data_IF_117841412491
#
_entry.id   IF_117841412491
#
_cell.length_a   1.000
_cell.length_b   1.000
_cell.length_c   1.000
_cell.angle_alpha   90.00
_cell.angle_beta   90.00
_cell.angle_gamma   90.00
#
_symmetry.space_group_name_H-M   'P 1'
#
loop_
_entity.id
_entity.type
_entity.pdbx_description
1 polymer ?
#
# COMPACT_ATOMS: atom_id res chain seq x y z
N UNK A 1 43.58 -21.06 0.21
CA UNK A 1 42.34 -21.85 -0.63
C UNK A 1 41.61 -20.85 -0.39
N UNK A 2 40.70 -20.24 -1.02
CA UNK A 2 39.21 -19.91 -0.87
C UNK A 2 37.80 -20.61 -0.36
N UNK A 3 37.53 -20.15 0.87
CA UNK A 3 36.01 -20.60 0.73
C UNK A 3 34.97 -19.40 1.01
N UNK A 4 34.44 -18.73 0.37
CA UNK A 4 33.22 -17.48 0.26
C UNK A 4 32.41 -17.82 1.46
N UNK A 5 32.38 -16.74 2.24
CA UNK A 5 31.35 -16.18 3.22
C UNK A 5 30.29 -16.67 1.98
N UNK A 6 29.22 -17.87 2.82
CA UNK A 6 27.84 -17.80 2.23
C UNK A 6 27.17 -16.89 2.83
N UNK A 7 26.71 -15.93 2.40
CA UNK A 7 25.51 -14.89 2.76
C UNK A 7 24.30 -15.98 3.29
N UNK A 8 23.94 -15.82 4.50
CA UNK A 8 22.34 -16.27 4.81
C UNK A 8 21.72 -15.80 3.88
N UNK A 9 20.86 -16.07 2.89
CA UNK A 9 19.28 -15.66 2.40
C UNK A 9 18.82 -16.02 4.18
N UNK A 10 18.03 -15.25 4.35
CA UNK A 10 16.87 -15.78 4.92
C UNK A 10 16.11 -16.15 4.08
N UNK A 11 15.02 -17.29 4.85
CA UNK A 11 14.27 -17.76 3.83
C UNK A 11 12.89 -16.99 4.81
N UNK A 12 12.91 -15.95 3.75
CA UNK A 12 11.30 -15.48 4.09
C UNK A 12 10.27 -16.47 3.22
N UNK A 13 10.18 -17.63 3.91
CA UNK A 13 9.26 -18.42 3.27
C UNK A 13 8.13 -19.12 3.82
N UNK A 14 7.47 -18.15 4.81
CA UNK A 14 6.12 -18.31 5.42
C UNK A 14 4.76 -17.46 5.18
N UNK A 15 5.18 -16.54 5.11
CA UNK A 15 4.17 -15.38 4.76
C UNK A 15 3.72 -15.28 3.22
N UNK A 16 4.02 -16.28 2.65
CA UNK A 16 3.51 -15.89 1.02
C UNK A 16 2.24 -17.11 0.32
N UNK A 17 2.37 -18.35 0.76
CA UNK A 17 1.56 -19.16 0.17
C UNK A 17 -0.08 -19.15 1.57
N UNK A 18 -0.78 -18.11 1.78
CA UNK A 18 -2.06 -18.44 2.18
C UNK A 18 -2.81 -19.65 1.71
N UNK A 19 -3.65 -20.34 2.64
CA UNK A 19 -3.85 -21.54 2.13
C UNK A 19 -4.77 -21.37 1.09
N UNK A 20 -4.97 -21.35 0.10
CA UNK A 20 -5.73 -21.54 -1.27
C UNK A 20 -7.08 -21.68 -0.26
N UNK A 21 -8.01 -21.29 -0.44
CA UNK A 21 -9.42 -21.70 0.24
C UNK A 21 -9.84 -22.77 -0.55
N UNK A 22 -10.22 -23.82 0.10
CA UNK A 22 -10.85 -24.73 -0.64
C UNK A 22 -12.01 -24.35 -0.82
N UNK A 23 -11.96 -24.19 -2.59
CA UNK A 23 -13.56 -24.23 -3.59
C UNK A 23 -14.73 -24.79 -3.13
N UNK A 24 -14.53 -25.78 -2.28
CA UNK A 24 -15.30 -26.83 -1.68
C UNK A 24 -15.90 -26.00 -0.89
N UNK A 25 -15.64 -24.91 -0.18
CA UNK A 25 -15.95 -24.25 1.21
C UNK A 25 -16.81 -22.87 0.71
N UNK A 26 -16.88 -22.15 -0.18
CA UNK A 26 -17.17 -21.46 -1.02
C UNK A 26 -18.72 -22.22 -1.65
N UNK A 27 -18.41 -23.07 -2.40
CA UNK A 27 -19.80 -24.41 -2.90
C UNK A 27 -21.10 -24.32 -1.28
N UNK A 28 -20.31 -24.98 -0.56
CA UNK A 28 -20.81 -25.37 1.00
C UNK A 28 -21.61 -24.11 1.37
N UNK A 29 -20.83 -22.96 1.25
CA UNK A 29 -21.79 -21.87 1.91
C UNK A 29 -22.73 -21.17 0.90
N UNK A 30 -22.52 -20.85 -0.44
CA UNK A 30 -23.57 -20.79 -1.66
C UNK A 30 -24.55 -22.08 -1.53
N UNK A 31 -24.82 -23.26 -1.48
CA UNK A 31 -25.45 -23.89 -1.77
C UNK A 31 -26.81 -24.20 -0.29
N UNK A 32 -26.35 -23.73 0.94
CA UNK A 32 -26.54 -23.89 2.16
C UNK A 32 -27.71 -22.48 2.09
N UNK A 33 -26.91 -21.15 1.67
CA UNK A 33 -27.62 -20.02 1.58
C UNK A 33 -28.88 -20.44 0.68
N UNK A 34 -28.78 -20.83 -0.44
CA UNK A 34 -29.45 -21.48 -1.56
C UNK A 34 -30.43 -22.19 -0.74
N UNK A 35 -30.02 -22.94 -0.11
CA UNK A 35 -31.73 -23.79 0.55
C UNK A 35 -32.60 -23.22 1.76
N UNK A 36 -31.71 -22.06 2.42
CA UNK A 36 -32.46 -21.60 3.52
C UNK A 36 -33.17 -20.12 2.50
N UNK A 37 -32.76 -19.74 1.35
CA UNK A 37 -33.88 -18.74 0.86
C UNK A 37 -34.99 -19.75 -0.06
N UNK A 38 -34.85 -20.82 -0.20
CA UNK A 38 -35.74 -21.63 -1.09
C UNK A 38 -37.14 -21.62 -0.03
N UNK A 39 -36.50 -22.43 0.96
CA UNK A 39 -36.94 -22.69 2.27
C UNK A 39 -37.77 -21.48 3.28
N UNK A 40 -37.09 -20.53 3.21
CA UNK A 40 -37.91 -19.41 3.84
C UNK A 40 -38.78 -18.57 2.46
N UNK A 41 -39.29 -19.47 1.54
CA UNK A 41 -39.98 -18.07 0.51
C UNK A 41 -39.31 -17.31 0.49
N UNK A 42 -38.10 -17.24 -0.10
CA UNK A 42 -37.28 -16.06 -0.70
C UNK A 42 -37.15 -14.53 0.46
N UNK A 43 -37.39 -14.87 1.53
CA UNK A 43 -36.78 -13.80 2.68
C UNK A 43 -35.95 -13.53 3.04
N UNK A 44 -35.34 -12.82 2.27
CA UNK A 44 -34.14 -12.27 1.83
C UNK A 44 -33.31 -11.41 3.06
N UNK A 45 -34.31 -10.60 4.07
CA UNK A 45 -34.46 -9.95 5.01
C UNK A 45 -33.72 -11.00 6.22
N UNK A 46 -34.30 -12.10 6.67
CA UNK A 46 -33.82 -12.81 7.19
C UNK A 46 -32.16 -13.22 6.40
N UNK A 47 -32.24 -14.48 5.22
CA UNK A 47 -31.07 -14.54 4.53
C UNK A 47 -29.82 -13.42 5.14
N UNK A 48 -29.79 -12.16 5.14
CA UNK A 48 -29.09 -11.08 5.19
C UNK A 48 -28.61 -11.18 6.63
N UNK A 49 -29.38 -11.56 7.66
CA UNK A 49 -29.60 -11.22 8.86
C UNK A 49 -28.54 -12.65 9.03
N UNK A 50 -28.48 -13.71 8.43
CA UNK A 50 -27.64 -15.10 8.63
C UNK A 50 -26.54 -14.92 8.32
N UNK A 51 -25.99 -14.27 6.96
CA UNK A 51 -25.17 -14.23 6.35
C UNK A 51 -24.10 -12.95 7.31
N UNK A 52 -24.66 -11.66 7.65
CA UNK A 52 -24.06 -10.88 8.55
C UNK A 52 -23.64 -11.44 9.66
N UNK A 53 -24.25 -12.31 10.55
CA UNK A 53 -23.79 -13.05 11.34
C UNK A 53 -23.11 -14.18 11.25
N UNK A 54 -23.11 -14.78 10.37
CA UNK A 54 -21.78 -15.57 9.94
C UNK A 54 -19.90 -14.76 9.52
N UNK A 55 -20.51 -13.30 8.64
CA UNK A 55 -19.28 -12.51 8.60
C UNK A 55 -18.84 -11.78 9.70
N UNK A 56 -19.77 -11.90 10.33
CA UNK A 56 -18.98 -10.84 12.08
C UNK A 56 -17.93 -11.09 12.14
N UNK A 57 -17.67 -12.39 12.51
CA UNK A 57 -16.37 -12.48 12.98
C UNK A 57 -15.28 -12.70 12.00
N UNK A 58 -15.84 -12.23 10.78
CA UNK A 58 -14.70 -11.73 9.68
C UNK A 58 -14.30 -10.51 9.13
N UNK A 59 -15.54 -9.79 9.58
CA UNK A 59 -15.20 -8.60 9.36
C UNK A 59 -14.88 -7.55 10.62
N UNK A 60 -14.81 -8.40 12.07
CA UNK A 60 -13.69 -8.45 12.91
C UNK A 60 -12.31 -8.30 13.24
N UNK A 61 -12.17 -9.39 11.97
CA UNK A 61 -10.93 -8.65 11.73
C UNK A 61 -10.60 -7.77 11.32
N UNK A 62 -10.13 -6.87 12.05
CA UNK A 62 -9.54 -4.98 11.51
C UNK A 62 -8.25 -5.44 10.49
N UNK A 63 -7.48 -7.10 10.45
CA UNK A 63 -6.77 -6.53 9.21
C UNK A 63 -6.92 -7.70 8.24
N UNK A 64 -8.21 -7.46 7.38
CA UNK A 64 -8.48 -7.82 5.96
C UNK A 64 -7.03 -7.04 5.30
N UNK A 65 -6.22 -7.27 5.00
CA UNK A 65 -4.96 -6.74 4.59
C UNK A 65 -5.26 -7.09 2.76
N UNK A 66 -5.85 -5.55 2.62
CA UNK A 66 -5.90 -5.44 1.26
C UNK A 66 -4.90 -5.85 0.67
N UNK A 67 -4.94 -5.82 -0.74
CA UNK A 67 -3.68 -6.51 -1.43
C UNK A 67 -2.75 -5.20 -2.00
N UNK A 68 -1.52 -5.93 -1.45
CA UNK A 68 -0.37 -4.38 -1.43
C UNK A 68 -0.15 -3.57 -2.54
N UNK A 69 -0.51 -4.17 -3.66
CA UNK A 69 -0.59 -3.68 -5.10
C UNK A 69 -1.78 -2.67 -4.86
N UNK A 70 -3.15 -3.13 -4.47
CA UNK A 70 -4.18 -1.86 -4.49
C UNK A 70 -4.32 -1.01 -3.63
N UNK A 71 -3.59 -1.43 -2.21
CA UNK A 71 -3.24 -0.38 -1.28
C UNK A 71 -2.12 1.12 -2.29
N UNK A 72 -1.41 0.22 -2.94
CA UNK A 72 -0.29 1.44 -3.71
C UNK A 72 -0.97 2.53 -4.61
N UNK A 73 -1.88 1.59 -5.72
CA UNK A 73 -2.57 2.23 -6.48
C UNK A 73 -3.87 3.14 -5.84
N UNK A 74 -4.08 2.88 -5.24
CA UNK A 74 -5.35 4.28 -4.06
C UNK A 74 -4.33 5.19 -4.12
N UNK A 75 -3.32 5.00 -2.99
CA UNK A 75 -2.24 5.74 -3.08
C UNK A 75 -1.64 7.03 -3.86
N UNK A 76 -1.26 5.81 -4.55
CA UNK A 76 -0.89 7.18 -6.03
C UNK A 76 -1.92 7.69 -6.77
N UNK A 77 -3.17 6.96 -7.00
CA UNK A 77 -4.35 7.77 -7.69
C UNK A 77 -4.92 9.37 -6.40
N UNK A 78 -4.36 9.39 -4.90
CA UNK A 78 -5.29 9.69 -4.18
C UNK A 78 -4.56 11.27 -4.56
N UNK A 79 -3.18 10.85 -4.45
CA UNK A 79 -1.85 11.68 -4.45
C UNK A 79 -1.62 12.50 -6.88
N UNK A 80 -2.22 11.74 -7.19
CA UNK A 80 -1.63 12.03 -8.76
C UNK A 80 -0.77 11.43 -8.84
N UNK A 81 0.02 10.86 -8.55
CA UNK A 81 1.18 9.89 -9.08
C UNK A 81 0.96 8.96 -9.87
N UNK A 82 2.18 8.97 -10.50
CA UNK A 82 2.69 8.00 -11.92
C UNK A 82 3.17 6.70 -11.57
N UNK A 83 2.48 5.80 -11.17
CA UNK A 83 2.80 3.90 -11.38
C UNK A 83 3.18 3.42 -11.88
N UNK A 84 4.29 3.08 -12.50
CA UNK A 84 4.89 2.22 -13.33
C UNK A 84 5.41 0.98 -12.82
N UNK A 85 4.99 -0.21 -13.54
CA UNK A 85 5.62 -1.65 -13.16
C UNK A 85 6.50 -1.75 -14.54
N UNK A 86 8.21 -2.22 -14.44
CA UNK A 86 8.95 -2.24 -15.17
C UNK A 86 9.21 -3.91 -15.16
N UNK A 87 8.83 -4.36 -16.25
CA UNK A 87 9.12 -6.14 -16.11
C UNK A 87 10.38 -6.59 -16.67
N UNK A 88 10.77 -7.44 -16.20
CA UNK A 88 12.26 -7.96 -16.91
C UNK A 88 12.37 -9.16 -16.58
N UNK A 89 12.42 -10.36 -17.89
CA UNK A 89 12.67 -11.92 -17.38
C UNK A 89 13.75 -12.12 -17.19
N UNK A 90 14.38 -13.20 -16.70
CA UNK A 90 15.82 -13.32 -16.69
C UNK A 90 16.14 -14.50 -15.93
N UNK A 91 16.36 -15.68 -16.76
CA UNK A 91 16.44 -16.94 -15.89
C UNK A 91 15.40 -17.75 -14.97
N UNK A 92 14.46 -17.87 -16.15
CA UNK A 92 12.82 -18.44 -15.62
C UNK A 92 12.37 -17.43 -14.51
N UNK A 93 13.01 -16.39 -14.20
CA UNK A 93 12.19 -15.33 -13.06
C UNK A 93 11.87 -14.25 -13.66
N UNK A 94 10.77 -13.72 -13.05
CA UNK A 94 10.30 -12.19 -13.24
C UNK A 94 10.86 -11.33 -12.49
N UNK A 95 11.66 -10.60 -12.97
CA UNK A 95 12.00 -9.16 -11.84
C UNK A 95 10.69 -8.37 -12.31
N UNK A 96 10.45 -7.35 -11.51
CA UNK A 96 9.76 -6.65 -11.30
C UNK A 96 10.13 -5.34 -10.64
N UNK A 97 9.93 -4.18 -11.19
CA UNK A 97 10.69 -2.95 -10.86
C UNK A 97 9.09 -2.22 -10.49
N UNK A 98 9.06 -1.57 -9.90
CA UNK A 98 7.75 -0.73 -9.41
C UNK A 98 8.49 1.06 -9.03
N UNK A 99 8.20 1.92 -10.19
CA UNK A 99 8.38 3.14 -9.85
C UNK A 99 7.20 4.30 -9.31
N UNK A 100 6.89 5.31 -8.51
CA UNK A 100 6.28 6.06 -8.04
C UNK A 100 7.02 7.27 -8.45
N UNK A 101 6.25 8.08 -9.36
CA UNK A 101 6.96 9.46 -9.37
C UNK A 101 5.71 10.23 -9.56
N UNK A 102 6.04 11.82 -8.77
CA UNK A 102 4.92 12.20 -8.47
C UNK A 102 5.61 14.26 -7.93
N UNK A 103 5.11 14.98 -7.45
CA UNK A 103 5.41 16.09 -7.43
C UNK A 103 6.16 16.65 -6.56
N UNK A 104 6.50 15.80 -5.54
CA UNK A 104 7.22 15.78 -4.20
C UNK A 104 7.93 14.51 -3.61
N UNK A 105 7.81 13.24 -4.70
CA UNK A 105 8.34 12.04 -4.32
C UNK A 105 8.40 11.05 -5.74
N UNK A 106 9.49 11.00 -5.66
CA UNK A 106 10.28 9.48 -6.13
C UNK A 106 11.07 8.08 -5.24
N UNK A 107 10.39 7.26 -5.99
CA UNK A 107 10.76 6.39 -5.37
C UNK A 107 10.56 5.26 -6.33
N UNK A 108 11.13 4.10 -6.09
CA UNK A 108 11.57 2.96 -6.92
C UNK A 108 11.69 1.63 -5.78
N UNK A 109 11.26 0.51 -6.28
CA UNK A 109 11.62 -0.50 -5.55
C UNK A 109 11.65 -2.04 -6.48
N UNK A 110 12.46 -2.77 -6.58
CA UNK A 110 12.67 -4.34 -7.07
C UNK A 110 12.35 -5.52 -6.42
N UNK A 111 11.98 -6.56 -7.30
CA UNK A 111 11.69 -7.74 -6.96
C UNK A 111 11.59 -8.57 -7.46
N UNK A 112 12.08 -9.81 -7.42
CA UNK A 112 12.46 -11.32 -8.17
C UNK A 112 11.44 -12.33 -7.94
N UNK A 113 10.76 -12.79 -8.37
CA UNK A 113 10.26 -13.95 -8.32
C UNK A 113 10.18 -15.08 -9.23
N UNK A 114 9.52 -16.20 -9.17
CA UNK A 114 9.38 -17.23 -10.31
C UNK A 114 8.04 -16.95 -10.81
N UNK A 115 6.95 -16.15 -10.43
CA UNK A 115 5.61 -15.63 -11.36
C UNK A 115 5.95 -13.86 -10.92
N UNK A 116 5.54 -13.46 -12.28
CA UNK A 116 5.51 -12.05 -12.43
C UNK A 116 4.08 -11.67 -11.31
N UNK A 117 2.85 -12.17 -11.07
CA UNK A 117 2.47 -11.89 -10.35
C UNK A 117 2.83 -11.62 -8.66
N UNK A 118 3.43 -12.43 -8.10
CA UNK A 118 4.22 -12.20 -6.56
C UNK A 118 5.33 -11.54 -6.66
N UNK A 119 6.02 -10.92 -7.93
CA UNK A 119 7.02 -10.16 -8.14
C UNK A 119 6.51 -8.49 -7.75
N UNK A 120 5.45 -8.80 -8.27
CA UNK A 120 4.36 -7.08 -8.31
C UNK A 120 4.14 -6.70 -6.93
N UNK A 121 3.44 -7.89 -6.36
CA UNK A 121 3.15 -7.53 -5.00
C UNK A 121 4.05 -7.43 -4.40
N UNK A 122 5.48 -8.24 -4.17
CA UNK A 122 6.85 -7.98 -3.27
C UNK A 122 7.17 -6.68 -3.94
N UNK A 123 7.16 -6.18 -4.75
CA UNK A 123 7.66 -4.89 -5.26
C UNK A 123 6.57 -3.65 -4.67
N UNK A 124 5.64 -3.96 -4.83
CA UNK A 124 4.01 -2.88 -4.22
C UNK A 124 4.77 -2.29 -2.88
N UNK A 125 4.94 -4.03 -1.99
CA UNK A 125 4.95 -4.14 -0.30
C UNK A 125 6.08 -3.23 -0.09
N UNK A 126 7.50 -3.48 -1.03
CA UNK A 126 8.66 -2.68 -0.79
C UNK A 126 8.26 -1.21 -1.05
N UNK A 127 8.14 -0.79 -2.20
CA UNK A 127 7.97 0.73 -2.23
C UNK A 127 6.65 1.27 -1.26
N UNK A 128 5.69 0.83 -1.23
CA UNK A 128 4.94 1.25 -0.19
C UNK A 128 5.11 1.65 1.17
N UNK A 129 6.04 0.80 1.50
CA UNK A 129 6.67 1.11 2.83
C UNK A 129 7.98 1.81 2.84
N UNK A 130 8.68 2.32 1.61
CA UNK A 130 9.55 3.03 1.78
C UNK A 130 8.77 4.64 1.21
N UNK A 131 7.52 5.01 0.95
CA UNK A 131 6.68 5.87 0.75
C UNK A 131 6.04 5.98 2.08
N UNK A 132 5.47 5.37 3.08
CA UNK A 132 5.31 5.45 4.89
C UNK A 132 6.52 5.70 5.72
N UNK A 133 7.22 5.46 5.28
CA UNK A 133 8.59 6.21 6.10
C UNK A 133 9.23 7.46 5.34
N UNK A 134 9.22 7.68 3.98
CA UNK A 134 9.46 8.99 3.42
C UNK A 134 7.93 10.12 3.84
N UNK A 135 6.83 10.03 3.92
CA UNK A 135 5.89 10.42 4.46
C UNK A 135 6.11 10.93 6.13
N UNK A 136 6.44 9.98 6.73
CA UNK A 136 6.68 10.12 8.31
C UNK A 136 7.59 11.22 8.42
N UNK A 137 8.96 11.28 8.11
CA UNK A 137 10.00 11.94 8.01
C UNK A 137 9.43 13.14 7.39
N UNK A 138 8.54 14.09 6.28
CA UNK A 138 8.46 15.19 5.86
C UNK A 138 6.87 15.33 6.71
N UNK A 139 6.54 14.71 8.03
CA UNK A 139 5.55 15.00 9.00
C UNK A 139 6.37 16.01 9.89
N UNK A 140 7.53 14.82 10.77
CA UNK A 140 8.36 15.22 11.61
C UNK A 140 8.56 16.29 11.01
N UNK A 141 9.53 16.61 9.93
CA UNK A 141 10.36 17.81 9.38
C UNK A 141 9.19 19.23 9.63
N UNK A 142 8.00 18.92 9.05
CA UNK A 142 6.90 20.06 9.15
C UNK A 142 6.77 20.36 10.43
N UNK A 143 6.21 19.36 11.23
CA UNK A 143 5.81 19.72 12.77
C UNK A 143 7.07 19.77 13.56
N UNK A 144 8.06 19.59 13.07
CA UNK A 144 9.59 20.62 13.85
C UNK A 144 9.47 22.13 13.49
N UNK A 145 9.36 21.99 11.95
CA UNK A 145 9.72 23.48 11.42
C UNK A 145 8.08 24.23 12.25
N UNK A 146 7.06 23.92 12.42
CA UNK A 146 5.78 24.44 12.75
C UNK A 146 6.36 25.04 14.18
N UNK A 147 6.93 23.72 15.20
CA UNK A 147 7.23 24.21 16.75
C UNK A 147 8.86 24.93 16.93
N UNK A 148 9.30 24.87 15.54
CA UNK A 148 10.53 26.12 15.54
C UNK A 148 9.91 27.50 15.32
N UNK A 149 8.87 27.87 13.88
CA UNK A 149 8.16 28.52 14.01
C UNK A 149 7.43 29.26 14.96
N UNK A 150 6.58 28.44 15.73
CA UNK A 150 5.77 28.79 16.86
C UNK A 150 6.79 29.63 18.10
N UNK A 151 7.85 29.05 18.63
CA UNK A 151 9.07 29.00 19.71
C UNK A 151 9.76 30.68 19.05
N UNK A 152 10.07 30.52 17.69
CA UNK A 152 10.48 31.79 17.15
C UNK A 152 8.81 32.75 16.45
N UNK A 153 8.64 33.31 16.97
CA UNK A 153 7.44 34.19 16.87
C UNK A 153 7.37 35.15 15.95
N UNK A 154 7.02 35.08 14.80
CA UNK A 154 7.73 36.53 13.36
C UNK A 154 6.25 37.42 13.85
N UNK A 155 6.48 38.60 13.19
CA UNK A 155 6.66 39.16 12.20
C UNK A 155 7.81 40.36 12.40
N UNK A 156 8.81 40.76 11.79
CA UNK A 156 9.32 41.98 11.49
C UNK A 156 8.97 42.37 9.76
N UNK A 157 7.84 43.02 9.74
CA UNK A 157 7.42 43.53 7.80
C UNK A 157 8.93 43.80 7.29
N UNK A 158 8.55 43.58 6.06
CA UNK A 158 8.91 44.83 4.37
C UNK A 158 9.59 45.51 5.20
N UNK A 159 10.05 46.46 4.43
CA UNK A 159 10.40 48.33 3.85
C UNK A 159 11.43 47.89 3.05
N UNK A 160 10.66 47.48 1.84
CA UNK A 160 12.09 47.63 0.65
C UNK A 160 10.98 48.37 -0.22
N UNK A 161 10.59 49.69 -0.64
CA UNK A 161 10.49 50.84 -1.37
C UNK A 161 10.46 52.16 -0.79
N UNK A 162 11.08 52.91 -1.10
CA UNK A 162 11.17 53.59 -2.65
C UNK A 162 12.90 54.57 -2.88
N UNK A 163 13.09 54.54 -4.01
CA UNK A 163 14.16 55.26 -4.90
C UNK A 163 13.51 55.87 -6.16
N UNK A 164 13.61 57.37 -6.13
CA UNK A 164 13.58 58.01 -7.13
C UNK A 164 12.70 59.29 -7.03
N UNK A 165 12.81 60.58 -7.36
CA UNK A 165 14.07 61.45 -7.67
C UNK A 165 13.89 62.49 -7.27
N UNK A 166 14.80 63.43 -7.18
CA UNK A 166 15.01 64.50 -7.70
C UNK A 166 16.15 65.46 -7.52
N UNK A 167 17.03 65.47 -8.51
CA UNK A 167 17.90 66.45 -8.36
C UNK A 167 17.17 67.99 -9.01
N UNK A 168 17.92 68.78 -8.01
CA UNK A 168 18.20 70.30 -8.71
C UNK A 168 18.43 70.98 -7.24
#
# INVERSE_FOLDING_TARGET
>A
MYVAAVKMQAPEGSLLEGPKCPKAMGDLVESSLGAILLDSGFNLELMWTIMLSFLDPIMRFSSLQISPFRELQELCQSYNWDLQFLTSEKGGMSLVEAQVNGKDVCATASATYGNKKDAIRIASRKISTILKVGQTKRRQDHDCMKSVLLTVGKPLYLNVAERKDQAT
#
